data_IF_900722036411
#
_entry.id   IF_900722036411
#
_cell.length_a   1.000
_cell.length_b   1.000
_cell.length_c   1.000
_cell.angle_alpha   90.00
_cell.angle_beta   90.00
_cell.angle_gamma   90.00
#
_symmetry.space_group_name_H-M   'P 1'
#
loop_
_entity.id
_entity.type
_entity.pdbx_description
1 polymer ?
#
# COMPACT_ATOMS: atom_id res chain seq x y z
N UNK A 1 1.51 35.58 -52.97
CA UNK A 1 1.62 35.41 -51.92
C UNK A 1 3.36 35.69 -51.46
N UNK A 2 3.68 36.67 -50.44
CA UNK A 2 5.37 36.66 -50.48
C UNK A 2 5.79 36.10 -50.30
N UNK A 3 7.29 34.73 -50.82
CA UNK A 3 8.17 33.82 -49.93
C UNK A 3 9.00 34.31 -48.79
N UNK A 4 8.97 35.71 -48.72
CA UNK A 4 9.85 36.49 -47.92
C UNK A 4 9.11 36.45 -46.11
N UNK A 5 8.19 36.87 -46.78
CA UNK A 5 7.00 36.77 -45.46
C UNK A 5 7.03 34.95 -44.65
N UNK A 6 6.52 34.73 -45.82
CA UNK A 6 6.54 33.18 -44.80
C UNK A 6 8.15 32.30 -44.23
N UNK A 7 9.17 32.98 -44.51
CA UNK A 7 10.18 32.87 -44.28
C UNK A 7 10.32 33.47 -42.91
N UNK A 8 9.81 34.56 -42.86
CA UNK A 8 10.08 35.48 -41.42
C UNK A 8 9.13 34.85 -40.72
N UNK A 9 7.92 34.81 -40.60
CA UNK A 9 6.92 33.73 -39.89
C UNK A 9 7.86 32.62 -39.27
N UNK A 10 7.76 31.79 -40.60
CA UNK A 10 8.38 30.59 -39.78
C UNK A 10 9.90 30.99 -39.10
N UNK A 11 10.87 31.60 -39.07
CA UNK A 11 11.91 31.95 -38.11
C UNK A 11 11.77 32.67 -36.91
N UNK A 12 10.44 33.53 -36.73
CA UNK A 12 9.92 34.01 -35.35
C UNK A 12 9.06 32.64 -34.56
N UNK A 13 8.23 31.90 -35.30
CA UNK A 13 7.47 30.61 -34.98
C UNK A 13 8.44 29.36 -34.34
N UNK A 14 9.88 29.47 -34.96
CA UNK A 14 10.88 28.37 -34.36
C UNK A 14 11.56 28.81 -33.26
N UNK A 15 11.96 30.07 -33.13
CA UNK A 15 12.42 31.09 -31.99
C UNK A 15 11.68 30.94 -30.91
N UNK A 16 10.64 31.34 -31.05
CA UNK A 16 9.50 30.80 -29.78
C UNK A 16 9.17 29.43 -29.36
N UNK A 17 9.17 28.82 -30.06
CA UNK A 17 9.37 27.06 -29.54
C UNK A 17 11.14 26.79 -29.08
N UNK A 18 11.54 27.31 -29.45
CA UNK A 18 13.20 26.38 -28.80
C UNK A 18 13.42 27.78 -27.80
N UNK A 19 12.62 29.12 -27.38
CA UNK A 19 12.49 29.52 -26.00
C UNK A 19 11.69 28.97 -24.98
N UNK A 20 10.38 28.76 -25.51
CA UNK A 20 9.35 27.34 -24.62
C UNK A 20 10.07 26.13 -24.03
N UNK A 21 11.33 25.42 -24.90
CA UNK A 21 12.07 24.54 -24.41
C UNK A 21 12.80 24.97 -23.00
N UNK A 22 13.65 25.91 -22.76
CA UNK A 22 14.47 26.15 -22.63
C UNK A 22 14.03 26.82 -21.13
N UNK A 23 12.77 27.01 -20.77
CA UNK A 23 12.11 27.30 -19.33
C UNK A 23 11.40 25.94 -18.53
N UNK A 24 11.69 24.90 -19.43
CA UNK A 24 10.80 23.67 -18.79
C UNK A 24 11.81 22.84 -17.81
N UNK A 25 13.26 23.14 -17.87
CA UNK A 25 14.35 22.30 -16.85
C UNK A 25 14.47 23.29 -15.96
N UNK A 26 13.15 23.93 -15.35
CA UNK A 26 13.64 23.96 -14.05
C UNK A 26 13.80 23.04 -12.72
N UNK A 27 14.73 22.43 -12.55
CA UNK A 27 15.19 21.83 -11.38
C UNK A 27 14.59 22.19 -10.44
N UNK A 28 14.69 21.46 -9.87
CA UNK A 28 14.05 22.32 -8.29
C UNK A 28 15.07 21.85 -7.33
N UNK A 29 15.77 23.06 -6.69
CA UNK A 29 17.04 23.51 -6.26
C UNK A 29 16.69 23.02 -4.86
N UNK A 30 17.70 21.72 -4.38
CA UNK A 30 17.13 20.83 -3.11
C UNK A 30 17.25 22.09 -1.87
N UNK A 31 18.13 23.01 -2.10
CA UNK A 31 18.85 24.10 -0.77
C UNK A 31 17.54 24.95 -0.82
N UNK A 32 16.12 24.68 -1.30
CA UNK A 32 14.85 25.80 -1.43
C UNK A 32 14.11 24.53 -0.43
N UNK A 33 14.23 23.62 -0.74
CA UNK A 33 13.30 22.26 -0.08
C UNK A 33 13.37 22.45 1.49
N UNK A 34 12.38 22.99 2.25
CA UNK A 34 11.68 22.86 3.70
C UNK A 34 11.31 21.60 4.03
N UNK A 35 10.88 21.38 4.87
CA UNK A 35 10.32 20.19 5.02
C UNK A 35 8.63 20.65 5.45
N UNK A 36 7.96 20.07 5.31
CA UNK A 36 6.37 20.76 5.67
C UNK A 36 6.37 21.03 7.22
N UNK A 37 5.74 22.08 7.59
CA UNK A 37 5.58 22.21 9.04
C UNK A 37 3.75 21.67 9.03
N UNK A 38 3.35 20.95 10.49
CA UNK A 38 2.07 20.94 10.08
C UNK A 38 1.55 21.08 11.32
N UNK A 39 0.22 21.84 11.90
CA UNK A 39 -0.32 22.21 12.76
C UNK A 39 -2.02 21.70 13.06
N UNK A 40 -1.79 20.40 13.32
CA UNK A 40 -3.67 19.73 13.77
C UNK A 40 -4.37 20.19 15.16
N UNK A 41 -5.64 20.54 14.70
CA UNK A 41 -6.48 20.82 15.59
C UNK A 41 -6.34 19.15 16.47
N UNK A 42 -6.14 18.10 16.47
CA UNK A 42 -6.09 16.92 16.69
C UNK A 42 -5.72 16.98 18.21
N UNK A 43 -6.31 16.40 19.45
CA UNK A 43 -5.91 15.73 20.40
C UNK A 43 -5.34 14.63 19.98
N UNK A 44 -4.12 14.37 21.23
CA UNK A 44 -3.52 13.10 21.38
C UNK A 44 -4.52 11.85 21.67
N UNK A 45 -5.48 12.07 22.92
CA UNK A 45 -6.69 11.52 23.00
C UNK A 45 -7.72 10.85 22.05
N UNK A 46 -7.89 11.79 20.81
CA UNK A 46 -8.22 11.52 19.75
C UNK A 46 -7.44 10.36 18.43
N UNK A 47 -6.16 9.84 19.03
CA UNK A 47 -5.74 9.19 17.75
C UNK A 47 -6.32 7.48 18.00
N UNK A 48 -7.53 7.32 17.97
CA UNK A 48 -8.37 6.09 17.71
C UNK A 48 -8.08 5.23 16.77
N UNK A 49 -8.20 6.30 16.03
CA UNK A 49 -8.70 5.57 13.96
C UNK A 49 -7.73 6.41 13.15
N UNK A 50 -7.91 5.83 11.99
CA UNK A 50 -7.68 6.77 10.83
C UNK A 50 -8.35 7.78 10.61
N UNK A 51 -9.63 7.50 10.86
CA UNK A 51 -11.10 8.76 9.83
C UNK A 51 -10.84 9.98 10.59
N UNK A 52 -10.52 10.30 12.23
CA UNK A 52 -9.85 11.42 12.36
C UNK A 52 -8.99 12.19 11.48
N UNK A 53 -8.37 11.68 10.94
CA UNK A 53 -7.40 12.45 10.13
C UNK A 53 -7.61 12.76 8.47
N UNK A 54 -9.08 12.09 8.34
CA UNK A 54 -9.46 12.36 6.76
C UNK A 54 -10.04 14.20 6.43
N UNK A 55 -10.32 14.95 7.56
CA UNK A 55 -10.45 16.02 7.29
C UNK A 55 -9.47 16.87 6.64
N UNK A 56 -8.63 17.15 7.49
CA UNK A 56 -7.20 17.55 7.55
C UNK A 56 -6.25 17.31 6.17
N UNK A 57 -6.17 15.78 6.39
CA UNK A 57 -5.23 15.24 5.77
C UNK A 57 -6.39 13.93 4.53
N UNK A 58 -6.96 14.79 3.69
CA UNK A 58 -7.83 13.90 2.56
C UNK A 58 -7.22 13.13 1.68
N UNK A 59 -6.20 13.61 0.75
CA UNK A 59 -5.41 13.12 0.04
C UNK A 59 -4.54 11.79 0.56
N UNK A 60 -3.89 12.11 1.23
CA UNK A 60 -3.40 11.17 2.34
C UNK A 60 -4.05 9.98 2.56
N UNK A 61 -5.14 10.23 3.53
CA UNK A 61 -6.76 9.43 4.02
C UNK A 61 -6.64 8.59 2.58
N UNK A 62 -7.23 9.18 1.41
CA UNK A 62 -7.14 8.22 0.50
C UNK A 62 -6.37 7.69 -0.09
N UNK A 63 -5.00 8.01 -0.20
CA UNK A 63 -4.13 7.05 -0.67
C UNK A 63 -3.74 5.86 0.22
N UNK A 64 -4.59 6.14 2.05
CA UNK A 64 -4.16 5.32 2.50
C UNK A 64 -5.61 4.19 2.55
N UNK A 65 -6.64 4.71 1.89
CA UNK A 65 -7.74 3.76 1.41
C UNK A 65 -7.03 3.00 0.48
N UNK A 66 -6.43 2.87 -0.60
CA UNK A 66 -5.94 2.13 -1.35
C UNK A 66 -5.76 0.67 -0.85
N UNK A 67 -5.16 0.79 0.51
CA UNK A 67 -4.40 -0.70 1.35
C UNK A 67 -5.68 -1.52 1.52
N UNK A 68 -7.28 -1.22 0.70
CA UNK A 68 -8.15 -2.03 0.81
C UNK A 68 -8.44 -3.27 -0.63
N UNK A 69 -7.58 -2.27 -1.30
CA UNK A 69 -7.50 -3.58 -2.70
C UNK A 69 -6.96 -4.89 -2.20
N UNK A 70 -7.14 -5.83 -2.27
CA UNK A 70 -6.99 -7.44 -2.17
C UNK A 70 -7.24 -8.13 -2.83
N UNK A 71 -7.12 -8.11 -4.45
CA UNK A 71 -7.20 -8.62 -5.47
C UNK A 71 -6.30 -9.13 -6.77
N UNK A 72 -5.28 -8.18 -6.39
CA UNK A 72 -4.10 -7.99 -7.41
C UNK A 72 -2.81 -9.04 -6.93
N UNK A 73 -3.04 -9.58 -7.68
CA UNK A 73 -0.94 -9.83 -7.65
C UNK A 73 -0.24 -10.13 -8.64
N UNK A 74 1.19 -9.72 -8.45
CA UNK A 74 2.36 -9.86 -9.37
C UNK A 74 2.63 -11.36 -9.14
N UNK A 75 3.75 -11.35 -9.81
CA UNK A 75 4.89 -12.47 -10.16
C UNK A 75 5.03 -13.48 -8.87
N UNK A 76 5.22 -12.93 -7.33
CA UNK A 76 5.65 -13.75 -6.49
C UNK A 76 4.79 -13.44 -5.37
N UNK A 77 3.98 -12.42 -5.09
CA UNK A 77 3.13 -11.30 -3.79
C UNK A 77 2.33 -10.82 -4.53
N UNK A 78 1.35 -9.85 -3.71
CA UNK A 78 0.45 -9.27 -4.32
C UNK A 78 -0.73 -9.45 -2.81
N UNK A 79 -2.24 -8.67 -3.35
CA UNK A 79 -2.88 -8.41 -1.83
C UNK A 79 -3.92 -9.38 -1.86
N UNK A 80 -4.33 -10.41 -2.92
CA UNK A 80 -4.68 -11.62 -2.27
C UNK A 80 -4.41 -12.55 -0.88
N UNK A 81 -5.10 -12.67 -0.50
CA UNK A 81 -5.02 -13.17 1.16
C UNK A 81 -5.12 -14.72 0.48
N UNK A 82 -4.60 -15.29 0.02
CA UNK A 82 -4.37 -16.65 -0.28
C UNK A 82 -3.45 -17.58 1.12
N UNK A 83 -3.45 -19.10 1.12
CA UNK A 83 -3.02 -19.97 1.87
C UNK A 83 -1.16 -20.02 1.88
N UNK A 84 -0.43 -19.92 2.39
CA UNK A 84 0.98 -19.55 1.94
C UNK A 84 1.42 -21.23 1.40
N UNK A 85 0.34 -21.98 2.14
CA UNK A 85 1.46 -23.82 1.69
C UNK A 85 0.58 -24.37 0.82
N UNK A 86 -0.49 -24.11 0.21
CA UNK A 86 -1.45 -24.19 -1.04
C UNK A 86 -0.79 -24.10 -2.38
N UNK A 87 -0.10 -25.00 -2.92
CA UNK A 87 0.40 -24.70 -4.33
C UNK A 87 -0.88 -25.61 -5.28
N UNK A 88 -1.57 -26.24 -5.12
CA UNK A 88 -2.85 -27.43 -5.72
C UNK A 88 -3.92 -26.48 -6.28
N UNK A 89 -4.14 -25.77 -5.40
CA UNK A 89 -5.59 -24.84 -5.86
C UNK A 89 -5.13 -23.23 -6.11
N UNK A 90 -6.02 -22.69 -7.23
CA UNK A 90 -6.42 -21.29 -7.36
C UNK A 90 -6.28 -20.23 -6.71
N UNK A 91 -6.17 -19.17 -6.54
CA UNK A 91 -6.45 -17.95 -6.25
C UNK A 91 -8.08 -17.67 -5.95
N UNK A 92 -8.40 -17.26 -4.86
CA UNK A 92 -7.71 -16.78 -4.04
C UNK A 92 -7.89 -17.88 -2.70
N UNK A 93 -7.79 -18.95 -2.95
CA UNK A 93 -7.18 -20.30 -1.69
C UNK A 93 -5.90 -20.49 -2.00
N UNK A 94 -5.56 -21.03 -3.36
CA UNK A 94 -3.92 -21.23 -3.21
C UNK A 94 -3.45 -20.62 -3.75
N UNK A 95 -2.02 -20.54 -4.73
CA UNK A 95 -1.31 -19.95 -5.45
C UNK A 95 0.21 -20.37 -5.62
N UNK A 96 -0.08 -21.38 -6.89
CA UNK A 96 0.80 -22.68 -7.34
C UNK A 96 1.79 -22.12 -7.71
N UNK A 97 1.71 -20.78 -8.46
CA UNK A 97 3.32 -20.07 -9.09
C UNK A 97 4.12 -19.96 -7.55
N UNK A 98 3.71 -19.47 -6.56
CA UNK A 98 4.66 -18.90 -5.23
C UNK A 98 4.55 -19.84 -4.29
N UNK A 99 3.90 -20.75 -3.55
CA UNK A 99 3.00 -20.83 -2.55
C UNK A 99 4.16 -22.35 -2.10
N UNK A 100 4.33 -22.73 -0.73
CA UNK A 100 5.74 -23.08 -0.01
C UNK A 100 4.92 -24.88 0.51
N UNK A 101 4.61 -25.27 -0.08
CA UNK A 101 3.66 -26.92 0.35
C UNK A 101 4.16 -27.61 1.39
N UNK A 102 5.47 -27.53 1.76
CA UNK A 102 5.52 -28.39 2.88
C UNK A 102 5.71 -27.21 4.36
N UNK A 103 5.18 -26.07 4.71
CA UNK A 103 4.86 -25.51 5.75
C UNK A 103 4.45 -25.98 6.80
N UNK A 104 3.24 -26.32 6.18
CA UNK A 104 2.33 -27.19 7.35
C UNK A 104 3.27 -28.46 8.53
N UNK A 105 4.12 -28.98 7.24
CA UNK A 105 4.73 -29.89 7.71
C UNK A 105 5.98 -29.65 8.78
N UNK A 106 6.57 -28.44 8.27
CA UNK A 106 7.74 -27.64 9.23
C UNK A 106 7.47 -27.06 10.42
N UNK A 107 6.02 -26.83 10.49
CA UNK A 107 5.64 -26.37 11.51
C UNK A 107 4.35 -26.94 12.36
N UNK A 108 4.38 -28.06 12.37
CA UNK A 108 3.82 -29.27 13.45
C UNK A 108 4.27 -28.80 14.39
N UNK A 109 2.89 -28.77 15.45
CA UNK A 109 2.94 -28.58 16.97
C UNK A 109 2.82 -27.21 16.52
N UNK A 110 3.22 -25.94 15.96
CA UNK A 110 3.35 -24.81 16.33
C UNK A 110 1.75 -23.95 15.70
N UNK A 111 1.11 -23.37 16.17
CA UNK A 111 0.04 -22.57 15.17
C UNK A 111 -0.29 -22.47 14.28
N UNK A 112 1.44 -22.06 13.67
CA UNK A 112 1.25 -21.66 12.30
C UNK A 112 0.91 -22.83 11.17
N UNK A 113 1.03 -24.01 11.79
CA UNK A 113 0.06 -25.50 11.07
C UNK A 113 -1.70 -25.09 10.59
N UNK A 114 -2.03 -24.25 11.55
CA UNK A 114 -3.25 -23.98 11.30
C UNK A 114 -3.66 -23.43 10.19
N UNK A 115 -3.24 -22.25 9.91
CA UNK A 115 -2.96 -20.97 9.17
C UNK A 115 -2.38 -19.96 9.34
N UNK A 116 -1.53 -19.88 7.78
CA UNK A 116 -0.86 -18.86 7.40
C UNK A 116 -1.02 -18.14 5.95
N UNK A 117 -1.22 -17.17 5.59
CA UNK A 117 -2.08 -16.35 4.59
C UNK A 117 -0.67 -15.12 4.25
N UNK A 118 -0.91 -14.93 2.35
CA UNK A 118 0.04 -14.21 2.04
C UNK A 118 -0.86 -12.65 2.55
N UNK A 119 0.15 -11.70 2.73
CA UNK A 119 -0.03 -10.36 3.85
C UNK A 119 -1.27 -9.32 3.16
N UNK A 120 -1.78 -8.50 3.10
CA UNK A 120 -2.74 -7.92 2.55
C UNK A 120 -2.47 -6.44 3.14
N UNK A 121 -3.48 -5.29 2.35
CA UNK A 121 -3.21 -3.91 2.79
C UNK A 121 -3.27 -3.76 4.77
N UNK A 122 -2.93 -2.52 5.36
CA UNK A 122 -3.07 -2.59 6.51
C UNK A 122 -4.54 -2.52 7.25
N UNK A 123 -5.32 -1.66 5.96
CA UNK A 123 -6.55 -2.28 6.41
C UNK A 123 -7.48 -2.89 7.55
N UNK A 124 -7.00 -4.40 6.75
CA UNK A 124 -7.51 -5.73 7.12
C UNK A 124 -6.58 -6.01 8.33
N UNK A 125 -5.70 -5.21 8.52
CA UNK A 125 -4.45 -5.97 9.45
C UNK A 125 -5.59 -6.42 10.98
N UNK A 126 -6.45 -5.97 11.51
CA UNK A 126 -7.62 -6.27 13.01
C UNK A 126 -8.37 -7.56 11.96
N UNK A 127 -8.84 -7.21 11.36
CA UNK A 127 -9.99 -8.01 10.75
C UNK A 127 -9.39 -9.55 10.46
N UNK A 128 -7.94 -9.86 9.50
CA UNK A 128 -7.06 -10.87 9.42
C UNK A 128 -6.96 -11.29 10.57
N UNK A 129 -6.50 -10.68 11.87
CA UNK A 129 -5.94 -11.21 13.14
C UNK A 129 -6.97 -11.82 13.77
N UNK A 130 -8.07 -11.58 14.09
CA UNK A 130 -9.06 -11.59 14.28
C UNK A 130 -10.38 -13.62 13.59
N UNK A 131 -9.94 -13.31 12.35
CA UNK A 131 -10.22 -14.14 11.69
C UNK A 131 -9.62 -15.65 11.65
N UNK A 132 -8.18 -15.33 12.22
CA UNK A 132 -7.11 -16.41 11.81
C UNK A 132 -7.15 -17.36 12.52
N UNK A 133 -7.13 -18.38 12.08
CA UNK A 133 -6.77 -20.29 13.15
C UNK A 133 -5.94 -20.30 13.54
N UNK A 134 -4.88 -19.49 14.19
CA UNK A 134 -3.83 -19.52 14.94
C UNK A 134 -4.12 -19.26 16.30
N UNK A 135 -5.15 -18.31 16.52
CA UNK A 135 -5.78 -18.29 17.35
C UNK A 135 -6.76 -18.88 17.89
N UNK A 136 -6.91 -19.47 19.62
CA UNK A 136 -7.97 -20.35 19.31
C UNK A 136 -9.13 -19.74 19.73
N UNK A 137 -10.38 -20.22 18.76
CA UNK A 137 -11.93 -19.80 18.99
C UNK A 137 -12.77 -20.43 19.53
N UNK A 138 -12.40 -22.05 19.87
CA UNK A 138 -12.81 -22.76 20.05
C UNK A 138 -12.90 -23.14 21.64
N UNK A 139 -12.35 -21.98 21.96
CA UNK A 139 -12.04 -22.06 23.41
C UNK A 139 -12.67 -20.66 24.23
N UNK A 140 -12.67 -20.43 25.60
CA UNK A 140 -12.71 -18.91 25.98
C UNK A 140 -11.28 -17.93 26.24
N UNK A 141 -10.00 -18.99 25.92
CA UNK A 141 -9.08 -18.57 25.70
C UNK A 141 -8.31 -18.38 24.48
N UNK A 142 -7.93 -17.53 23.55
CA UNK A 142 -7.06 -17.39 22.16
C UNK A 142 -5.78 -18.26 22.58
N UNK A 143 -5.27 -18.87 23.45
CA UNK A 143 -3.75 -19.64 23.69
C UNK A 143 -2.52 -18.55 23.27
N UNK A 144 -3.06 -17.32 23.12
CA UNK A 144 -1.70 -16.70 22.64
C UNK A 144 -1.75 -15.11 23.48
N UNK A 145 -0.28 -14.68 23.80
CA UNK A 145 -0.48 -13.49 24.61
C UNK A 145 -0.70 -11.97 23.90
N UNK A 146 -1.37 -11.44 24.95
CA UNK A 146 -2.33 -10.56 24.52
C UNK A 146 -1.04 -9.64 23.72
N UNK A 147 0.25 -9.48 23.66
CA UNK A 147 1.27 -8.93 22.87
C UNK A 147 1.36 -8.66 21.79
N UNK A 148 0.63 -10.19 20.95
CA UNK A 148 0.41 -10.70 19.59
C UNK A 148 -0.51 -9.02 18.74
N UNK A 149 -1.23 -8.25 20.04
CA UNK A 149 -2.02 -6.60 19.35
C UNK A 149 -0.80 -5.74 19.20
N UNK A 150 0.33 -5.80 19.83
CA UNK A 150 1.02 -4.77 19.56
C UNK A 150 1.60 -3.96 18.57
N UNK A 151 1.28 -5.27 17.15
CA UNK A 151 1.45 -4.72 15.89
C UNK A 151 0.32 -4.70 14.90
N UNK A 152 -0.94 -4.12 15.64
CA UNK A 152 -2.22 -4.29 15.31
C UNK A 152 -3.41 -2.82 15.48
N UNK A 153 -2.87 -2.54 16.14
CA UNK A 153 -3.32 -1.40 16.63
C UNK A 153 -2.36 -0.08 17.57
N UNK A 154 -2.99 0.63 16.99
CA UNK A 154 -2.45 2.50 17.50
C UNK A 154 -2.39 2.10 19.21
#
# INVERSE_FOLDING_TARGET
>A
MNRQMFSRSARFVVAFAAFGLLTACDDVSTAELKTPVYQTGLKDAQYHGTSEFKEQFPLQYSSYRRNDESEVMTKYKGSVNFMKNDNVDGLPEGYPQAAQPYLKNLWLGYPFMYEYREARGHTYAIHDFLEIDRINRYGEKGGLPATCWNCKTP
#
